data_IF_570325047269
#
_entry.id   IF_570325047269
#
_cell.length_a   1.000
_cell.length_b   1.000
_cell.length_c   1.000
_cell.angle_alpha   90.00
_cell.angle_beta   90.00
_cell.angle_gamma   90.00
#
_symmetry.space_group_name_H-M   'P 1'
#
loop_
_entity.id
_entity.type
_entity.pdbx_description
1 polymer ?
#
# COMPACT_ATOMS: atom_id res chain seq x y z
N UNK A 1 19.24 35.21 18.45
CA UNK A 1 18.46 34.51 18.58
C UNK A 1 19.29 33.32 18.38
N UNK A 2 18.54 32.14 19.16
CA UNK A 2 19.51 30.88 19.76
C UNK A 2 18.43 29.59 19.37
N UNK A 3 18.47 29.07 18.03
CA UNK A 3 17.48 27.64 18.28
C UNK A 3 18.02 27.09 19.30
N UNK A 4 16.41 27.17 20.31
CA UNK A 4 16.19 26.13 20.74
C UNK A 4 16.06 24.71 20.45
N UNK A 5 17.33 24.31 20.78
CA UNK A 5 17.31 22.71 20.94
C UNK A 5 16.43 22.13 21.57
N UNK A 6 14.88 21.84 20.91
CA UNK A 6 13.84 20.64 21.46
C UNK A 6 14.65 19.18 21.27
N UNK A 7 15.69 18.74 22.06
CA UNK A 7 15.80 17.79 22.28
C UNK A 7 14.47 17.20 23.10
N UNK A 8 13.40 16.48 22.45
CA UNK A 8 12.62 15.53 22.60
C UNK A 8 12.98 14.74 23.14
N UNK A 9 13.67 14.63 24.80
CA UNK A 9 13.62 13.79 26.10
C UNK A 9 12.02 13.80 25.73
N UNK A 10 11.27 12.24 25.77
CA UNK A 10 10.65 11.48 25.59
C UNK A 10 10.57 9.79 25.64
N UNK A 11 11.55 9.54 26.22
CA UNK A 11 11.28 7.80 26.50
C UNK A 11 10.74 6.96 27.23
N UNK A 12 9.89 7.10 26.19
CA UNK A 12 8.73 6.06 25.80
C UNK A 12 9.28 5.03 25.08
N UNK A 13 9.85 3.77 25.42
CA UNK A 13 9.61 2.86 24.97
C UNK A 13 9.03 2.98 23.37
N UNK A 14 8.62 3.19 22.35
CA UNK A 14 7.28 3.45 21.90
C UNK A 14 7.11 2.05 21.25
N UNK A 15 6.08 1.51 22.01
CA UNK A 15 5.97 -0.23 22.14
C UNK A 15 4.96 -0.67 21.24
N UNK A 16 5.44 -1.73 20.56
CA UNK A 16 4.37 -2.11 19.09
C UNK A 16 3.09 -2.34 19.75
N UNK A 17 1.80 -1.60 19.49
CA UNK A 17 1.13 -2.38 20.00
C UNK A 17 0.50 -3.22 19.00
N UNK A 18 0.33 -4.46 19.90
CA UNK A 18 -0.22 -6.03 18.96
C UNK A 18 -1.94 -5.74 18.60
N UNK A 19 -2.34 -5.14 19.39
CA UNK A 19 -3.80 -5.50 18.73
C UNK A 19 -4.19 -4.46 17.64
N UNK A 20 -3.61 -3.97 17.02
CA UNK A 20 -3.39 -3.40 15.55
C UNK A 20 -2.99 -4.51 14.89
N UNK A 21 -1.96 -4.87 14.78
CA UNK A 21 -1.56 -5.67 14.47
C UNK A 21 -1.92 -7.12 14.77
N UNK A 22 -2.83 -7.86 15.18
CA UNK A 22 -3.38 -8.66 15.79
C UNK A 22 -4.47 -8.84 14.21
N UNK A 23 -5.37 -7.04 14.44
CA UNK A 23 -6.60 -7.29 14.05
C UNK A 23 -6.32 -7.51 12.28
N UNK A 24 -5.12 -6.43 11.86
CA UNK A 24 -4.71 -6.67 10.42
C UNK A 24 -4.25 -8.12 10.14
N UNK A 25 -4.01 -8.85 10.74
CA UNK A 25 -3.77 -9.82 10.52
C UNK A 25 -4.87 -11.15 10.38
N UNK A 26 -6.23 -10.75 11.45
CA UNK A 26 -7.58 -11.31 11.15
C UNK A 26 -7.89 -11.16 9.77
N UNK A 27 -8.03 -9.71 9.49
CA UNK A 27 -8.63 -8.79 8.77
C UNK A 27 -7.87 -9.34 7.18
N UNK A 28 -6.68 -9.45 7.12
CA UNK A 28 -5.94 -10.10 6.02
C UNK A 28 -6.16 -11.58 5.89
N UNK A 29 -5.83 -12.22 6.68
CA UNK A 29 -6.64 -13.80 6.37
C UNK A 29 -8.17 -14.24 5.60
N UNK A 30 -9.05 -13.21 6.56
CA UNK A 30 -10.08 -13.31 5.98
C UNK A 30 -10.54 -12.92 4.44
N UNK A 31 -9.23 -11.98 3.83
CA UNK A 31 -9.29 -11.17 2.89
C UNK A 31 -8.58 -12.61 2.46
N UNK A 32 -7.38 -13.21 2.32
CA UNK A 32 -7.27 -14.46 1.57
C UNK A 32 -7.58 -15.61 1.57
N UNK A 33 -9.23 -15.73 2.32
CA UNK A 33 -10.03 -16.93 2.75
C UNK A 33 -10.79 -16.49 1.36
N UNK A 34 -11.36 -15.26 1.58
CA UNK A 34 -12.54 -14.40 0.14
C UNK A 34 -12.05 -14.67 -0.81
N UNK A 35 -10.58 -14.35 -1.11
CA UNK A 35 -9.92 -14.46 -2.51
C UNK A 35 -9.63 -16.17 -2.83
N UNK A 36 -9.28 -17.16 -2.02
CA UNK A 36 -9.27 -18.29 -2.22
C UNK A 36 -10.54 -18.86 -2.39
N UNK A 37 -11.79 -18.63 -1.57
CA UNK A 37 -13.24 -19.04 -2.38
C UNK A 37 -13.23 -17.88 -3.97
N UNK A 38 -13.27 -17.31 -4.25
CA UNK A 38 -13.51 -16.45 -5.24
C UNK A 38 -12.43 -17.42 -6.19
N UNK A 39 -11.46 -17.72 -6.48
CA UNK A 39 -10.59 -18.45 -7.38
C UNK A 39 -11.19 -19.88 -7.19
N UNK A 40 -11.59 -20.73 -6.23
CA UNK A 40 -11.59 -22.12 -5.88
C UNK A 40 -13.53 -22.24 -5.91
N UNK A 41 -14.36 -21.73 -5.74
CA UNK A 41 -15.59 -21.80 -5.77
C UNK A 41 -16.40 -20.10 -6.30
N UNK A 42 -16.08 -20.17 -7.38
CA UNK A 42 -16.48 -18.95 -8.17
C UNK A 42 -18.23 -18.65 -7.92
N UNK A 43 -18.66 -20.24 -8.38
CA UNK A 43 -20.49 -20.32 -7.78
C UNK A 43 -20.67 -19.78 -6.78
N UNK A 44 -19.99 -19.27 -5.91
CA UNK A 44 -20.49 -18.63 -4.77
C UNK A 44 -20.21 -16.99 -4.80
N UNK A 45 -20.25 -16.44 -5.87
CA UNK A 45 -20.38 -15.33 -6.71
C UNK A 45 -19.16 -14.33 -5.22
N UNK A 46 -18.50 -14.57 -4.70
CA UNK A 46 -17.84 -13.75 -3.43
C UNK A 46 -16.83 -12.60 -3.85
N UNK A 47 -17.44 -12.36 -5.02
CA UNK A 47 -16.30 -10.94 -5.75
C UNK A 47 -16.53 -9.92 -5.12
N UNK A 48 -17.76 -9.57 -4.83
CA UNK A 48 -17.92 -8.05 -4.17
C UNK A 48 -17.54 -8.10 -2.86
N UNK A 49 -17.83 -9.61 -2.09
CA UNK A 49 -17.70 -9.31 -0.63
C UNK A 49 -16.00 -9.81 -0.29
N UNK A 50 -15.50 -9.87 -1.43
CA UNK A 50 -13.85 -9.78 -1.13
C UNK A 50 -13.45 -8.67 -1.30
N UNK A 51 -13.55 -7.85 -1.54
CA UNK A 51 -12.88 -6.26 -1.30
C UNK A 51 -14.54 -5.80 -0.16
N UNK A 52 -15.16 -5.44 -0.23
CA UNK A 52 -15.79 -5.20 0.36
C UNK A 52 -16.18 -5.27 2.27
N UNK A 53 -15.93 -6.44 2.27
CA UNK A 53 -15.84 -7.28 3.93
C UNK A 53 -14.54 -6.67 4.29
N UNK A 54 -13.53 -7.20 3.79
CA UNK A 54 -11.94 -6.19 5.01
C UNK A 54 -12.26 -4.95 4.62
N UNK A 55 -12.78 -4.17 3.68
CA UNK A 55 -13.26 -2.71 3.99
C UNK A 55 -13.68 -2.18 4.95
N UNK A 56 -14.97 -2.76 5.28
CA UNK A 56 -16.15 -2.62 6.49
C UNK A 56 -15.39 -2.68 7.51
N UNK A 57 -15.05 -4.28 7.73
CA UNK A 57 -14.28 -4.20 8.88
C UNK A 57 -13.35 -3.56 9.19
N UNK A 58 -12.31 -3.21 8.41
CA UNK A 58 -11.29 -1.70 8.37
C UNK A 58 -11.83 -0.68 9.09
N UNK A 59 -13.16 -0.12 8.71
CA UNK A 59 -13.80 1.38 8.49
C UNK A 59 -14.13 0.96 10.08
N UNK A 60 -14.80 -0.07 10.10
CA UNK A 60 -15.56 -0.75 11.92
C UNK A 60 -14.21 -0.63 12.88
N UNK A 61 -13.00 -1.03 12.49
CA UNK A 61 -11.89 -1.15 13.29
C UNK A 61 -11.67 0.60 13.75
N UNK A 62 -11.37 1.12 12.53
CA UNK A 62 -10.79 2.45 12.90
C UNK A 62 -11.65 3.27 13.83
N UNK A 63 -12.96 3.23 13.34
CA UNK A 63 -14.03 3.96 14.14
C UNK A 63 -14.17 3.55 15.25
N UNK A 64 -13.99 2.18 16.23
CA UNK A 64 -14.21 1.50 17.28
C UNK A 64 -12.62 2.35 18.23
N UNK A 65 -11.51 1.77 17.75
CA UNK A 65 -10.40 2.27 17.71
C UNK A 65 -10.05 4.04 18.15
N UNK A 66 -10.77 4.75 16.88
CA UNK A 66 -10.36 5.49 16.80
C UNK A 66 -11.00 6.55 18.37
N UNK A 67 -12.49 6.17 18.28
CA UNK A 67 -13.15 6.75 19.90
C UNK A 67 -12.84 6.46 20.72
N UNK A 68 -11.58 5.65 21.14
CA UNK A 68 -10.91 5.12 22.60
C UNK A 68 -9.80 5.45 22.76
N UNK A 69 -8.85 5.79 21.62
CA UNK A 69 -7.73 6.41 21.11
C UNK A 69 -7.36 7.15 20.39
N UNK A 70 -7.70 8.46 20.11
CA UNK A 70 -7.96 9.29 19.11
C UNK A 70 -7.00 9.62 18.73
N UNK A 71 -5.77 9.59 19.17
CA UNK A 71 -4.25 10.01 19.03
C UNK A 71 -3.91 8.78 17.82
N UNK A 72 -4.24 7.94 17.72
CA UNK A 72 -3.85 6.50 16.62
C UNK A 72 -4.51 6.95 15.36
N UNK A 73 -5.45 7.69 15.21
CA UNK A 73 -5.44 8.43 13.68
C UNK A 73 -4.68 9.14 13.10
N UNK A 74 -4.01 10.05 14.18
CA UNK A 74 -2.73 10.86 13.84
C UNK A 74 -1.40 9.76 13.28
N UNK A 75 -1.43 9.19 14.32
CA UNK A 75 0.06 7.59 14.32
C UNK A 75 -0.53 7.13 12.85
N UNK A 76 -1.97 6.79 12.29
CA UNK A 76 -1.97 5.93 11.55
C UNK A 76 -2.01 6.86 10.09
N UNK A 77 -2.35 7.93 9.98
CA UNK A 77 -2.01 9.02 9.45
C UNK A 77 -3.40 9.27 8.78
N UNK A 78 -4.62 9.39 9.16
CA UNK A 78 -6.24 9.59 8.90
C UNK A 78 -6.10 10.65 8.78
N UNK A 79 -5.67 11.37 10.09
CA UNK A 79 -6.30 12.93 10.30
C UNK A 79 -5.07 13.75 10.15
N UNK A 80 -3.42 13.51 9.96
CA UNK A 80 -2.70 14.24 9.02
C UNK A 80 -2.89 15.06 8.20
N UNK A 81 -2.71 16.50 8.15
CA UNK A 81 -2.76 17.47 7.03
C UNK A 81 -2.33 16.90 5.73
N UNK A 82 -2.59 17.26 4.52
CA UNK A 82 -1.96 16.70 3.06
C UNK A 82 -1.34 17.68 3.17
N UNK A 83 0.05 17.76 3.10
CA UNK A 83 0.47 19.01 2.26
C UNK A 83 0.53 18.91 1.46
N UNK A 84 1.21 20.15 0.41
CA UNK A 84 1.56 20.20 -1.05
C UNK A 84 2.61 19.22 -1.16
N UNK A 85 3.81 19.58 -0.35
CA UNK A 85 4.71 18.55 -0.70
C UNK A 85 4.45 17.06 -1.14
N UNK A 86 3.26 16.86 -0.24
CA UNK A 86 2.96 15.39 0.04
C UNK A 86 2.54 15.08 -1.24
N UNK A 87 1.41 15.94 -1.66
CA UNK A 87 0.69 16.08 -3.10
C UNK A 87 1.77 15.70 -4.28
N UNK A 88 2.77 16.75 -4.07
CA UNK A 88 4.07 16.79 -5.51
C UNK A 88 4.72 15.40 -5.49
N UNK A 89 5.04 15.19 -4.62
CA UNK A 89 5.87 13.83 -4.02
C UNK A 89 4.63 12.72 -5.08
N UNK A 90 3.82 12.78 -4.22
CA UNK A 90 3.04 11.84 -5.08
C UNK A 90 2.66 11.46 -6.35
N UNK A 91 2.24 12.76 -7.07
CA UNK A 91 2.04 13.36 -8.58
C UNK A 91 3.57 12.92 -9.46
N UNK A 92 4.39 13.37 -8.72
CA UNK A 92 5.69 12.82 -9.71
C UNK A 92 5.94 10.87 -9.67
N UNK A 93 5.76 10.45 -8.72
CA UNK A 93 5.83 9.15 -8.43
C UNK A 93 4.74 8.36 -9.02
N UNK A 94 3.48 8.88 -9.23
CA UNK A 94 2.48 8.59 -10.37
C UNK A 94 2.80 8.81 -11.52
N UNK A 95 3.70 9.70 -11.77
CA UNK A 95 4.13 10.01 -13.73
C UNK A 95 4.68 8.80 -13.86
N UNK A 96 6.32 8.97 -12.91
CA UNK A 96 6.91 8.37 -13.10
C UNK A 96 6.69 6.98 -13.31
N UNK A 97 5.73 6.03 -12.67
CA UNK A 97 5.27 4.82 -12.06
C UNK A 97 4.29 4.60 -13.74
N UNK A 98 3.37 5.47 -14.14
CA UNK A 98 2.42 5.43 -15.62
C UNK A 98 3.97 5.81 -16.62
N UNK A 99 4.52 6.45 -17.11
CA UNK A 99 5.80 6.42 -17.54
C UNK A 99 6.44 5.23 -17.76
N UNK A 100 6.82 4.37 -16.79
CA UNK A 100 7.92 2.96 -16.52
C UNK A 100 6.85 1.97 -17.21
N UNK A 101 5.53 1.80 -16.79
CA UNK A 101 4.51 0.67 -17.07
C UNK A 101 4.18 0.95 -18.30
N UNK A 102 3.64 1.95 -19.25
CA UNK A 102 3.69 2.59 -20.48
C UNK A 102 4.77 2.07 -21.36
N UNK A 103 6.16 2.85 -21.25
CA UNK A 103 7.42 1.75 -21.52
C UNK A 103 7.19 0.24 -21.32
N UNK A 104 7.41 -0.34 -20.57
CA UNK A 104 7.49 -1.65 -20.27
C UNK A 104 6.38 -2.26 -21.32
N UNK A 105 4.84 -2.06 -21.35
CA UNK A 105 3.62 -1.89 -22.15
C UNK A 105 4.50 -1.97 -23.80
N UNK A 106 5.31 -0.98 -24.15
CA UNK A 106 5.58 -1.10 -25.43
C UNK A 106 6.61 -1.72 -26.25
N UNK A 107 7.74 -2.14 -24.79
CA UNK A 107 8.53 -2.61 -25.45
C UNK A 107 8.36 -4.21 -25.01
N UNK A 108 7.07 -5.05 -24.72
CA UNK A 108 6.49 -6.07 -24.88
C UNK A 108 5.78 -6.01 -26.40
N UNK A 109 5.53 -5.15 -27.39
CA UNK A 109 5.10 -5.25 -28.44
C UNK A 109 3.36 -4.33 -28.51
N UNK A 110 3.13 -3.67 -27.26
CA UNK A 110 1.47 -3.67 -26.93
C UNK A 110 1.38 -1.91 -27.21
N UNK A 111 0.57 -1.49 -27.58
CA UNK A 111 0.21 -0.14 -27.87
C UNK A 111 0.07 0.52 -26.53
N UNK A 112 0.10 2.15 -26.66
CA UNK A 112 -0.94 2.69 -25.46
C UNK A 112 -2.23 3.16 -25.58
N UNK A 113 -2.91 2.21 -24.55
CA UNK A 113 -4.20 2.19 -25.01
C UNK A 113 -4.66 2.82 -23.64
N UNK A 114 -5.73 3.47 -23.50
CA UNK A 114 -6.23 3.90 -22.41
C UNK A 114 -7.54 4.32 -22.40
N UNK A 115 -8.93 3.56 -22.02
CA UNK A 115 -10.28 3.75 -22.15
C UNK A 115 -10.96 4.48 -20.93
N UNK A 116 -11.59 5.59 -20.77
CA UNK A 116 -12.15 6.38 -19.77
C UNK A 116 -12.63 5.21 -18.85
N UNK A 117 -13.45 4.11 -19.31
CA UNK A 117 -13.84 3.59 -18.10
C UNK A 117 -12.72 2.85 -16.85
N UNK A 118 -11.82 3.04 -17.51
CA UNK A 118 -10.28 2.72 -16.36
C UNK A 118 -10.68 3.50 -15.22
N UNK A 119 -11.06 4.93 -15.49
CA UNK A 119 -11.24 5.77 -14.47
C UNK A 119 -12.22 5.46 -13.48
N UNK A 120 -13.21 4.53 -13.47
CA UNK A 120 -14.12 3.97 -12.73
C UNK A 120 -13.26 2.76 -11.55
N UNK A 121 -12.73 2.11 -12.82
CA UNK A 121 -12.08 0.73 -12.04
C UNK A 121 -11.35 1.43 -11.00
N UNK A 122 -10.15 2.67 -11.08
CA UNK A 122 -9.49 3.11 -9.76
C UNK A 122 -10.29 3.35 -9.13
N UNK A 123 -11.23 3.94 -9.10
CA UNK A 123 -12.43 4.59 -8.01
C UNK A 123 -12.79 3.22 -7.57
N UNK A 124 -13.47 2.30 -7.90
CA UNK A 124 -14.08 1.24 -7.28
C UNK A 124 -12.99 0.04 -6.49
N UNK A 125 -11.53 0.47 -7.52
CA UNK A 125 -10.44 -0.29 -6.82
C UNK A 125 -10.45 0.26 -4.81
N UNK A 126 -10.56 1.44 -4.85
CA UNK A 126 -9.78 2.05 -3.65
C UNK A 126 -10.97 1.25 -2.37
N UNK A 127 -12.04 0.57 -2.75
CA UNK A 127 -12.37 -0.22 -1.62
C UNK A 127 -11.36 -1.21 -1.10
N UNK A 128 -10.51 -2.07 -2.17
CA UNK A 128 -10.11 -3.15 -2.21
C UNK A 128 -8.35 -2.90 -1.64
N UNK A 129 -8.06 -1.56 -2.20
CA UNK A 129 -6.67 -0.80 -2.28
C UNK A 129 -6.42 -0.14 -0.51
N UNK A 130 -7.74 0.00 0.36
CA UNK A 130 -6.97 0.85 1.31
C UNK A 130 -7.05 0.06 2.16
N UNK A 131 -7.44 -1.13 2.70
CA UNK A 131 -7.61 -2.53 4.07
C UNK A 131 -5.60 -2.65 4.15
N UNK A 132 -5.28 -3.05 3.02
CA UNK A 132 -3.82 -3.17 2.66
C UNK A 132 -2.75 -1.79 2.96
N UNK A 133 -3.29 -0.96 2.54
CA UNK A 133 -2.22 0.58 2.67
C UNK A 133 -2.41 0.58 4.11
N UNK A 134 -3.75 0.64 4.64
CA UNK A 134 -4.02 1.03 6.32
C UNK A 134 -3.58 0.02 6.97
N UNK A 135 -3.34 -1.40 6.83
CA UNK A 135 -2.71 -2.34 7.75
C UNK A 135 -1.31 -2.53 7.46
N UNK A 136 -0.70 -2.54 6.59
CA UNK A 136 0.34 -2.86 5.54
C UNK A 136 1.18 -0.98 5.81
N UNK A 137 0.78 -0.08 5.12
CA UNK A 137 1.75 0.84 5.13
C UNK A 137 1.66 1.80 5.90
N UNK A 138 0.46 2.27 6.76
CA UNK A 138 0.15 2.44 7.87
C UNK A 138 0.52 1.62 9.19
N UNK A 139 -0.14 0.68 10.09
CA UNK A 139 -0.41 0.51 11.27
C UNK A 139 1.04 -0.44 11.49
N UNK A 140 0.79 -0.86 10.28
CA UNK A 140 2.41 -1.86 10.14
C UNK A 140 4.07 -0.81 10.33
N UNK A 141 4.04 0.56 9.30
CA UNK A 141 4.87 0.90 9.24
C UNK A 141 4.99 1.89 10.75
N UNK A 142 4.02 2.38 11.20
CA UNK A 142 4.16 3.31 12.48
C UNK A 142 4.23 2.31 12.99
N UNK A 143 4.02 0.74 13.57
CA UNK A 143 4.65 0.22 14.85
C UNK A 143 6.14 -0.46 14.62
N UNK A 144 6.21 -0.71 13.37
CA UNK A 144 7.90 -1.46 13.15
C UNK A 144 8.71 -0.08 13.04
N UNK A 145 8.50 1.13 12.79
CA UNK A 145 9.36 2.32 13.33
C UNK A 145 9.34 2.70 14.23
N UNK A 146 8.75 2.10 15.32
CA UNK A 146 8.63 1.74 16.75
C UNK A 146 10.40 0.97 17.32
N UNK A 147 10.79 0.25 16.79
CA UNK A 147 12.05 -1.34 16.94
C UNK A 147 13.29 -0.35 16.83
N UNK A 148 14.48 -0.01 17.41
CA UNK A 148 15.34 0.88 17.12
C UNK A 148 16.24 -0.07 16.13
N UNK A 149 15.58 -0.69 15.75
CA UNK A 149 16.98 -1.26 14.76
C UNK A 149 16.67 -0.65 13.44
N UNK A 150 14.80 -0.68 12.80
CA UNK A 150 14.74 -0.26 11.83
C UNK A 150 13.86 1.52 11.93
N UNK A 151 14.14 2.06 13.18
CA UNK A 151 13.71 3.16 12.76
C UNK A 151 14.18 4.21 11.97
N UNK A 152 13.61 5.16 11.46
CA UNK A 152 14.70 6.13 10.51
C UNK A 152 13.89 5.94 9.13
N UNK A 153 14.04 6.93 8.22
CA UNK A 153 13.33 7.20 6.64
C UNK A 153 14.24 6.03 5.28
N UNK A 154 15.30 5.45 6.15
CA UNK A 154 15.73 4.51 4.93
C UNK A 154 15.53 2.78 5.42
N UNK A 155 15.87 2.58 6.68
CA UNK A 155 16.32 1.32 7.21
C UNK A 155 14.92 0.42 7.14
N UNK A 156 14.11 1.00 7.40
CA UNK A 156 12.35 0.52 7.62
C UNK A 156 11.71 0.63 5.87
N UNK A 157 11.72 1.30 5.24
CA UNK A 157 11.58 1.18 3.74
C UNK A 157 12.52 0.14 2.65
N UNK A 158 13.38 0.21 3.17
CA UNK A 158 14.48 -0.50 2.64
C UNK A 158 13.95 -1.93 2.71
N UNK A 159 13.75 -2.88 4.18
CA UNK A 159 13.14 -4.11 4.34
C UNK A 159 11.66 -3.98 4.00
N UNK A 160 11.16 -2.46 3.80
CA UNK A 160 9.96 -3.27 3.42
C UNK A 160 9.72 -3.35 1.85
N UNK A 161 10.83 -2.40 1.45
CA UNK A 161 10.91 -2.78 -0.27
C UNK A 161 11.24 -4.21 -0.55
N UNK A 162 12.66 -4.90 -0.03
CA UNK A 162 12.71 -6.25 -0.03
C UNK A 162 11.40 -7.25 0.14
N UNK A 163 10.80 -7.49 1.84
CA UNK A 163 9.93 -7.99 1.49
C UNK A 163 8.91 -7.88 0.60
N UNK A 164 8.49 -6.73 -0.09
CA UNK A 164 7.36 -6.46 -1.10
C UNK A 164 7.93 -7.58 -1.88
N UNK A 165 9.48 -7.29 -2.68
CA UNK A 165 9.77 -7.95 -3.73
C UNK A 165 9.41 -9.85 -4.08
N UNK A 166 9.78 -9.93 -2.44
CA UNK A 166 9.81 -11.49 -1.74
C UNK A 166 8.39 -12.24 -1.92
N UNK A 167 7.31 -11.09 -1.33
CA UNK A 167 5.86 -11.90 -1.30
C UNK A 167 5.56 -11.62 -2.92
N UNK A 168 6.17 -10.93 -4.16
CA UNK A 168 5.76 -11.29 -4.92
C UNK A 168 6.50 -11.97 -6.21
N UNK A 169 7.40 -13.21 -5.22
CA UNK A 169 8.24 -13.64 -6.00
C UNK A 169 7.50 -15.15 -7.35
N UNK A 170 5.92 -15.07 -6.32
CA UNK A 170 4.85 -16.37 -7.04
C UNK A 170 4.16 -15.72 -8.17
N UNK A 171 4.37 -14.50 -8.64
CA UNK A 171 3.73 -13.76 -9.37
C UNK A 171 3.66 -14.50 -10.74
N UNK A 172 2.41 -14.57 -11.36
CA UNK A 172 2.60 -15.23 -12.65
C UNK A 172 3.57 -14.79 -14.06
N UNK A 173 3.48 -13.33 -14.12
CA UNK A 173 3.99 -12.70 -14.78
C UNK A 173 5.60 -12.60 -14.89
N UNK A 174 6.28 -13.19 -15.99
CA UNK A 174 7.80 -13.02 -15.66
C UNK A 174 8.39 -12.34 -16.84
N UNK A 175 9.80 -12.11 -17.02
CA UNK A 175 10.15 -11.35 -17.78
C UNK A 175 10.59 -12.40 -19.31
N UNK A 176 10.21 -11.78 -20.28
CA UNK A 176 10.30 -13.16 -21.68
C UNK A 176 11.50 -13.51 -21.35
N UNK A 177 11.71 -15.03 -21.50
CA UNK A 177 13.20 -15.89 -21.54
C UNK A 177 13.51 -15.84 -19.98
N UNK A 178 12.95 -14.96 -19.16
CA UNK A 178 13.46 -15.62 -17.56
C UNK A 178 12.40 -15.99 -16.41
N UNK A 179 12.75 -16.75 -15.76
CA UNK A 179 12.07 -17.17 -14.91
C UNK A 179 11.65 -16.24 -13.58
N UNK A 180 12.25 -14.98 -13.39
CA UNK A 180 12.21 -13.58 -12.43
C UNK A 180 10.57 -13.19 -12.93
N UNK A 181 9.77 -13.09 -12.05
CA UNK A 181 8.57 -12.22 -12.18
C UNK A 181 8.76 -10.81 -12.38
N UNK A 182 8.14 -10.39 -13.27
CA UNK A 182 8.23 -8.91 -13.23
C UNK A 182 7.57 -7.94 -12.06
N UNK A 183 7.06 -8.28 -11.17
CA UNK A 183 6.60 -8.01 -10.10
C UNK A 183 7.55 -8.26 -8.83
N UNK A 184 8.93 -8.91 -9.14
CA UNK A 184 9.62 -9.07 -8.02
C UNK A 184 10.65 -7.88 -8.25
N UNK A 185 10.61 -7.38 -9.86
CA UNK A 185 11.73 -6.37 -10.05
C UNK A 185 10.72 -4.86 -9.76
N UNK A 186 9.66 -4.74 -10.20
CA UNK A 186 8.91 -3.66 -9.69
C UNK A 186 8.43 -3.29 -8.39
N UNK A 187 8.17 -4.00 -7.55
CA UNK A 187 8.00 -3.82 -6.37
C UNK A 187 8.46 -3.69 -5.30
N UNK A 188 10.02 -4.02 -5.07
CA UNK A 188 10.60 -2.94 -4.59
C UNK A 188 11.03 -2.21 -4.31
N UNK A 189 10.92 -0.72 -5.39
CA UNK A 189 10.89 0.44 -5.11
C UNK A 189 9.58 0.87 -4.57
N UNK A 190 8.52 0.28 -5.57
CA UNK A 190 6.95 0.68 -5.19
C UNK A 190 6.97 0.48 -3.35
N UNK A 191 7.22 -0.39 -2.88
CA UNK A 191 7.28 -0.66 -1.47
C UNK A 191 8.14 0.11 -0.58
N UNK A 192 9.17 0.41 -0.97
CA UNK A 192 10.54 1.59 -0.87
C UNK A 192 9.69 2.68 -0.11
N UNK A 193 9.41 3.54 -1.65
CA UNK A 193 8.50 4.58 -1.57
C UNK A 193 7.52 4.71 -0.97
N UNK A 194 6.45 3.69 -0.87
CA UNK A 194 5.73 3.52 -0.30
C UNK A 194 5.38 4.28 1.43
N UNK A 195 6.89 3.35 1.72
CA UNK A 195 7.12 3.04 3.12
C UNK A 195 8.11 4.24 3.51
N UNK A 196 8.64 5.06 2.72
CA UNK A 196 9.34 6.36 2.76
C UNK A 196 8.53 7.23 2.70
N UNK A 197 7.23 7.40 1.88
CA UNK A 197 6.60 8.36 1.81
C UNK A 197 5.06 8.86 3.31
N UNK A 198 4.86 7.21 3.86
CA UNK A 198 3.95 7.34 4.83
C UNK A 198 4.45 7.78 6.13
N UNK A 199 6.23 7.65 5.84
CA UNK A 199 7.03 7.58 7.31
C UNK A 199 7.47 9.36 7.14
N UNK A 200 7.37 9.95 5.99
CA UNK A 200 8.04 11.21 5.59
C UNK A 200 6.72 12.34 6.00
N UNK A 201 5.76 11.76 5.32
CA UNK A 201 4.23 12.70 5.32
C UNK A 201 3.42 12.45 6.34
N UNK A 202 3.46 10.98 6.77
CA UNK A 202 2.57 10.47 7.60
C UNK A 202 0.86 10.77 7.40
N UNK A 203 0.14 10.21 6.08
CA UNK A 203 -0.75 10.52 5.73
C UNK A 203 -0.99 9.36 4.73
N UNK A 204 -2.00 8.97 4.51
CA UNK A 204 -2.28 7.49 3.99
C UNK A 204 -3.09 7.99 2.61
N UNK A 205 -4.15 9.20 2.77
CA UNK A 205 -4.89 9.03 1.50
C UNK A 205 -4.35 9.29 0.11
N UNK A 206 -3.24 9.85 -0.25
CA UNK A 206 -2.71 10.22 -1.67
C UNK A 206 -1.89 8.40 -1.62
N UNK A 207 -1.22 7.90 -0.78
CA UNK A 207 -0.49 6.74 -1.30
C UNK A 207 -1.87 5.73 -1.40
N UNK A 208 -2.62 5.80 -0.84
CA UNK A 208 -4.27 4.84 -0.99
C UNK A 208 -4.50 4.79 -2.91
N UNK A 209 -4.49 6.09 -3.22
CA UNK A 209 -4.78 6.45 -4.31
C UNK A 209 -3.62 6.30 -5.04
N UNK A 210 -2.80 5.98 -5.14
CA UNK A 210 -1.43 6.06 -5.73
C UNK A 210 -2.15 4.48 -5.75
N UNK A 211 -2.07 3.84 -4.76
CA UNK A 211 -1.39 2.29 -4.86
C UNK A 211 -3.29 1.83 -5.58
N UNK A 212 -4.17 2.58 -5.93
CA UNK A 212 -5.29 2.40 -6.29
C UNK A 212 -4.94 2.41 -7.77
N UNK A 213 -4.28 3.91 -8.44
CA UNK A 213 -4.37 4.11 -9.99
C UNK A 213 -2.87 3.14 -10.28
N UNK A 214 -2.00 2.97 -9.32
CA UNK A 214 -0.80 2.42 -10.20
C UNK A 214 -1.05 0.22 -10.64
N UNK A 215 -2.31 -0.01 -9.68
CA UNK A 215 -2.79 -1.40 -9.67
C UNK A 215 -3.39 -1.54 -10.86
N UNK A 216 -4.60 -0.65 -11.41
CA UNK A 216 -5.20 -0.68 -12.62
C UNK A 216 -4.61 -0.30 -13.65
N UNK A 217 -3.51 0.52 -13.79
CA UNK A 217 -2.59 0.53 -14.70
C UNK A 217 -1.90 -0.47 -14.92
N UNK A 218 -1.28 -1.18 -13.88
CA UNK A 218 -0.37 -2.48 -13.92
C UNK A 218 -1.43 -3.60 -15.02
N UNK A 219 -2.47 -3.75 -13.99
CA UNK A 219 -3.35 -4.71 -14.64
C UNK A 219 -3.41 -4.40 -16.29
N UNK A 220 -4.66 -3.51 -16.21
CA UNK A 220 -4.43 -2.88 -17.88
C UNK A 220 -3.44 -3.18 -18.72
N UNK A 221 -2.46 -2.42 -18.59
CA UNK A 221 -1.26 -2.50 -19.55
C UNK A 221 -0.50 -3.75 -19.45
N UNK A 222 -0.45 -4.47 -18.49
CA UNK A 222 1.29 -5.39 -18.34
C UNK A 222 0.03 -7.05 -18.32
N UNK A 223 -1.13 -7.09 -17.14
CA UNK A 223 -1.35 -8.53 -17.16
C UNK A 223 -2.13 -9.15 -18.51
N UNK A 224 -2.91 -7.93 -18.82
CA UNK A 224 -3.72 -8.52 -20.28
C UNK A 224 -2.99 -8.92 -21.78
N UNK A 225 -2.03 -8.85 -21.26
CA UNK A 225 -0.79 -8.86 -22.57
C UNK A 225 -0.61 -10.30 -22.78
N UNK A 226 -0.71 -11.36 -21.36
CA UNK A 226 -0.11 -12.70 -21.38
C UNK A 226 -1.15 -13.52 -21.47
#
# INVERSE_FOLDING_TARGET
>A
MSDGDRTVNGDTTARIDWRDIKTGLVIGLLYAILLALKSKAPEWRVDVSSANVPFLLTVAYIIWRGRREPEKLDAWGLTTPITGMAVLVMVVFLGMTAALLGITRLMLGGELDFEPHYVFRMIDYVVGAFPQQFFMCSVGLASLAALPVLRGLWRLPLAVGICFGAAHFWAPIHFPGSIIPLQVVATPPMGFFAAWYFLRFRNILPLTMFHAISYVLYSQWVEHLL
#
